data_IF_222148655530
#
_entry.id   IF_222148655530
#
_cell.length_a   1.000
_cell.length_b   1.000
_cell.length_c   1.000
_cell.angle_alpha   90.00
_cell.angle_beta   90.00
_cell.angle_gamma   90.00
#
_symmetry.space_group_name_H-M   'P 1'
#
loop_
_entity.id
_entity.type
_entity.pdbx_description
1 polymer ?
#
# COMPACT_ATOMS: atom_id res chain seq x y z
N UNK A 1 -9.26 -0.98 -16.22
CA UNK A 1 -10.07 0.16 -15.90
C UNK A 1 -10.26 -0.88 -14.52
N UNK A 2 -9.60 -1.36 -13.89
CA UNK A 2 -9.23 -1.87 -12.16
C UNK A 2 -8.61 -1.25 -11.07
N UNK A 3 -7.61 -0.50 -11.93
CA UNK A 3 -6.60 0.00 -10.63
C UNK A 3 -7.85 1.77 -10.28
N UNK A 4 -8.79 2.49 -10.28
CA UNK A 4 -9.56 3.49 -10.01
C UNK A 4 -9.95 2.87 -8.69
N UNK A 5 -10.64 1.79 -8.49
CA UNK A 5 -11.65 0.80 -7.38
C UNK A 5 -10.01 0.34 -6.60
N UNK A 6 -8.95 -0.45 -7.02
CA UNK A 6 -7.45 -0.64 -6.16
C UNK A 6 -7.70 0.52 -5.12
N UNK A 7 -7.26 1.85 -6.10
CA UNK A 7 -6.51 2.92 -5.26
C UNK A 7 -7.30 3.50 -4.22
N UNK A 8 -8.92 3.20 -4.45
CA UNK A 8 -9.71 4.23 -3.44
C UNK A 8 -9.58 3.16 -2.11
N UNK A 9 -9.50 1.53 -2.39
CA UNK A 9 -9.67 0.93 -1.25
C UNK A 9 -8.11 0.77 -0.74
N UNK A 10 -6.90 1.05 -1.29
CA UNK A 10 -5.48 1.68 -1.03
C UNK A 10 -5.80 2.93 0.01
N UNK A 11 -6.32 3.54 -0.43
CA UNK A 11 -6.53 5.25 0.30
C UNK A 11 -7.33 4.90 1.82
N UNK A 12 -8.39 4.31 1.75
CA UNK A 12 -9.58 4.17 2.40
C UNK A 12 -8.84 3.43 3.83
N UNK A 13 -7.93 2.08 3.33
CA UNK A 13 -7.28 1.33 4.31
C UNK A 13 -5.93 2.20 4.80
N UNK A 14 -4.77 3.00 4.12
CA UNK A 14 -4.22 4.02 4.57
C UNK A 14 -4.89 4.33 5.46
N UNK A 15 -5.93 5.50 5.40
CA UNK A 15 -6.17 6.42 6.54
C UNK A 15 -6.55 5.49 7.34
N UNK A 16 -7.55 4.42 7.53
CA UNK A 16 -7.65 3.71 8.96
C UNK A 16 -6.42 3.28 9.49
N UNK A 17 -5.19 2.92 8.78
CA UNK A 17 -3.98 2.34 9.91
C UNK A 17 -3.06 3.39 10.30
N UNK A 18 -2.90 4.94 9.28
CA UNK A 18 -3.03 6.00 9.88
C UNK A 18 -3.65 6.37 11.48
N UNK A 19 -4.78 6.16 10.94
CA UNK A 19 -5.60 6.43 12.22
C UNK A 19 -5.39 5.69 13.58
N UNK A 20 -4.89 4.27 13.26
CA UNK A 20 -4.35 3.62 14.90
C UNK A 20 -2.74 4.19 15.03
N UNK A 21 -1.94 4.84 14.15
CA UNK A 21 -1.04 5.21 14.62
C UNK A 21 0.20 4.73 14.45
N UNK A 22 -0.05 3.83 13.26
CA UNK A 22 0.89 2.72 12.29
C UNK A 22 1.20 4.26 10.77
N UNK A 23 2.58 3.63 10.55
CA UNK A 23 2.84 4.43 9.19
C UNK A 23 2.61 3.50 7.63
N UNK A 24 1.14 4.44 7.16
CA UNK A 24 0.85 3.73 6.08
C UNK A 24 1.57 4.07 4.71
N UNK A 25 1.30 2.95 3.39
CA UNK A 25 2.00 3.53 2.27
C UNK A 25 1.11 2.99 0.75
N UNK A 26 0.98 3.87 0.15
CA UNK A 26 0.09 3.13 -0.82
C UNK A 26 1.36 2.65 -1.93
N UNK A 27 1.33 1.70 -2.12
CA UNK A 27 2.18 0.72 -3.33
C UNK A 27 1.68 1.07 -5.00
N UNK A 28 2.22 1.54 -5.75
CA UNK A 28 1.37 1.73 -7.02
C UNK A 28 2.64 1.14 -7.83
N UNK A 29 2.33 0.09 -7.97
CA UNK A 29 2.69 -0.83 -9.71
C UNK A 29 2.45 -0.99 -10.68
N UNK A 30 2.91 -1.34 -12.06
CA UNK A 30 2.10 -1.53 -13.45
C UNK A 30 0.91 -2.16 -13.00
N UNK A 31 -0.20 -1.15 -13.38
CA UNK A 31 -1.65 -1.81 -13.38
C UNK A 31 -2.16 -1.84 -12.29
N UNK A 32 -1.68 -1.73 -11.29
CA UNK A 32 -2.81 -2.28 -9.79
C UNK A 32 -2.15 -1.42 -8.60
N UNK A 33 -2.85 -1.56 -7.69
CA UNK A 33 -2.53 -0.60 -6.22
C UNK A 33 -3.06 -0.98 -5.07
N UNK A 34 -1.99 -1.32 -4.29
CA UNK A 34 -2.54 -1.77 -2.67
C UNK A 34 -1.73 -1.27 -1.72
N UNK A 35 -2.26 -1.72 -0.19
CA UNK A 35 -1.72 -0.53 0.91
C UNK A 35 -0.40 -1.69 1.42
N UNK A 36 0.31 -0.77 2.04
CA UNK A 36 1.43 -1.39 2.85
C UNK A 36 1.68 -0.28 4.11
N UNK A 37 2.10 -1.24 4.81
CA UNK A 37 2.24 -0.30 6.43
C UNK A 37 3.65 -1.05 6.75
N UNK A 38 4.51 -0.36 7.81
CA UNK A 38 5.54 -0.76 8.95
C UNK A 38 5.36 -1.46 9.86
N UNK A 39 5.61 -2.70 10.18
CA UNK A 39 5.34 -3.47 11.44
C UNK A 39 5.78 -3.12 12.65
N UNK A 40 7.23 -2.16 13.12
CA UNK A 40 7.96 -1.65 13.90
C UNK A 40 7.59 0.02 13.58
N UNK A 41 8.13 0.75 14.10
CA UNK A 41 8.58 2.06 14.21
C UNK A 41 10.04 1.58 13.99
N UNK A 42 10.54 2.75 13.43
CA UNK A 42 12.20 2.46 12.90
C UNK A 42 12.56 1.22 12.08
N UNK A 43 11.61 0.27 11.74
CA UNK A 43 12.22 -1.08 11.11
C UNK A 43 11.69 -0.76 9.42
N UNK A 44 12.66 -1.41 8.48
CA UNK A 44 12.37 -1.39 7.37
C UNK A 44 11.42 -2.93 6.71
N UNK A 45 10.80 -3.31 7.56
CA UNK A 45 10.30 -4.36 7.65
C UNK A 45 8.71 -3.80 7.14
N UNK A 46 7.91 -3.83 6.01
CA UNK A 46 6.75 -3.48 5.50
C UNK A 46 6.18 -5.04 5.31
N UNK A 47 4.70 -4.59 6.04
CA UNK A 47 3.13 -5.57 5.41
C UNK A 47 2.63 -5.07 4.27
N UNK A 48 1.90 -5.70 3.75
CA UNK A 48 1.31 -5.53 2.35
C UNK A 48 -0.30 -5.92 2.90
N UNK A 49 -1.31 -5.45 2.11
CA UNK A 49 -2.88 -6.31 1.86
C UNK A 49 -3.14 -5.74 0.68
N UNK A 50 -3.17 -6.69 -0.23
CA UNK A 50 -3.92 -6.91 -1.47
C UNK A 50 -5.62 -6.43 -1.35
N UNK A 51 -5.90 -5.31 -1.45
CA UNK A 51 -7.34 -4.36 -1.26
C UNK A 51 -8.25 -5.07 -2.06
N UNK A 52 -7.73 -5.41 -3.46
CA UNK A 52 -9.19 -5.82 -4.60
C UNK A 52 -9.77 -6.96 -3.91
N UNK A 53 -9.11 -7.93 -2.78
CA UNK A 53 -9.24 -9.45 -2.30
C UNK A 53 -10.23 -9.16 -1.32
N UNK A 54 -10.08 -8.00 -0.34
CA UNK A 54 -11.07 -7.61 0.89
C UNK A 54 -13.01 -7.87 -0.07
N UNK A 55 -13.12 -8.56 1.02
CA UNK A 55 -14.37 -8.92 1.21
C UNK A 55 -14.90 -10.09 0.49
N UNK A 56 -13.85 -10.77 -0.40
CA UNK A 56 -14.00 -11.96 -1.11
C UNK A 56 -13.15 -13.15 -0.74
N UNK A 57 -12.23 -12.92 -0.29
CA UNK A 57 -10.81 -13.82 0.17
C UNK A 57 -10.84 -13.26 1.89
N UNK A 58 -10.13 -14.38 2.83
CA UNK A 58 -9.35 -13.89 4.28
C UNK A 58 -8.21 -12.88 3.91
N UNK A 59 -8.29 -12.88 5.13
CA UNK A 59 -7.58 -11.62 5.44
C UNK A 59 -5.78 -12.16 5.21
N UNK A 60 -5.44 -13.41 5.51
CA UNK A 60 -4.29 -13.89 5.50
C UNK A 60 -4.12 -14.09 3.93
N UNK A 61 -4.95 -14.71 2.87
CA UNK A 61 -4.64 -14.47 1.58
C UNK A 61 -4.69 -13.44 0.77
N UNK A 62 -4.89 -12.27 1.22
CA UNK A 62 -5.13 -10.81 1.12
C UNK A 62 -3.61 -10.30 1.37
N UNK A 63 -3.52 -10.47 2.96
CA UNK A 63 -1.90 -9.83 2.84
C UNK A 63 -0.65 -11.21 2.31
N UNK A 64 -1.01 -12.21 1.99
CA UNK A 64 0.44 -13.03 1.22
C UNK A 64 0.41 -12.53 0.10
N UNK A 65 -0.92 -12.45 -0.83
CA UNK A 65 -0.91 -11.80 -2.01
C UNK A 65 -0.01 -10.39 -2.29
N UNK A 66 -0.71 -9.76 -1.28
CA UNK A 66 0.04 -8.11 -1.50
C UNK A 66 1.52 -8.52 -1.01
N UNK A 67 2.15 -8.82 -0.14
CA UNK A 67 3.71 -9.10 0.24
C UNK A 67 4.39 -9.95 -0.91
N UNK A 68 4.03 -10.96 -1.42
CA UNK A 68 4.28 -11.69 -3.01
C UNK A 68 4.56 -10.86 -4.18
N UNK A 69 3.45 -10.03 -4.08
CA UNK A 69 3.41 -8.66 -5.20
C UNK A 69 4.35 -7.56 -5.02
N UNK A 70 4.70 -6.85 -3.50
CA UNK A 70 5.69 -6.38 -3.28
C UNK A 70 7.20 -6.78 -3.13
N UNK A 71 7.46 -8.17 -3.22
CA UNK A 71 8.61 -8.79 -2.87
C UNK A 71 9.14 -8.66 -4.20
N UNK A 72 8.47 -9.41 -4.86
CA UNK A 72 8.56 -9.07 -6.87
C UNK A 72 8.89 -7.98 -7.17
N UNK A 73 8.62 -6.75 -6.61
CA UNK A 73 9.20 -5.34 -6.98
C UNK A 73 9.95 -4.93 -6.51
N UNK A 74 10.38 -5.28 -5.33
CA UNK A 74 11.91 -5.48 -4.95
C UNK A 74 13.25 -6.28 -5.36
N UNK A 75 12.24 -7.09 -5.96
CA UNK A 75 13.74 -7.96 -6.66
C UNK A 75 14.07 -7.66 -7.86
N UNK A 76 12.70 -7.05 -8.56
CA UNK A 76 12.96 -6.51 -9.86
C UNK A 76 13.71 -5.11 -9.58
N UNK A 77 14.15 -4.24 -8.99
CA UNK A 77 14.80 -3.30 -8.71
C UNK A 77 13.43 -2.14 -9.38
N UNK A 78 12.76 -2.75 -9.07
CA UNK A 78 11.39 -1.64 -10.04
C UNK A 78 11.36 -0.20 -9.46
N UNK A 79 11.23 -0.48 -8.07
CA UNK A 79 11.19 1.05 -7.25
C UNK A 79 12.60 1.91 -7.16
N UNK A 80 13.99 1.53 -7.39
CA UNK A 80 14.74 1.70 -8.09
C UNK A 80 14.60 2.48 -9.33
N UNK A 81 13.97 1.72 -10.24
CA UNK A 81 13.93 2.12 -11.54
C UNK A 81 12.76 3.14 -12.14
N UNK A 82 12.15 3.41 -10.98
CA UNK A 82 10.47 4.92 -10.82
C UNK A 82 9.87 3.75 -11.97
N UNK A 83 9.54 2.38 -12.22
CA UNK A 83 8.64 1.68 -12.39
C UNK A 83 7.73 1.53 -11.47
N UNK A 84 7.58 1.00 -10.10
CA UNK A 84 6.94 1.46 -9.27
C UNK A 84 7.15 2.12 -8.37
N UNK A 85 5.77 2.64 -7.16
CA UNK A 85 6.03 3.64 -6.59
C UNK A 85 6.01 3.61 -5.07
N UNK A 86 6.31 3.87 -3.76
CA UNK A 86 6.33 3.62 -2.38
C UNK A 86 5.79 4.83 -1.93
N UNK A 87 4.12 5.38 -1.87
CA UNK A 87 4.08 6.39 -1.51
C UNK A 87 3.51 7.08 -0.13
N UNK A 88 4.39 7.12 1.06
CA UNK A 88 4.31 7.74 2.11
C UNK A 88 3.11 8.35 2.51
N UNK A 89 2.52 7.72 3.50
CA UNK A 89 1.12 9.01 3.79
C UNK A 89 1.42 9.96 4.33
N UNK A 90 2.09 9.88 5.65
CA UNK A 90 2.21 10.89 6.49
C UNK A 90 3.22 11.96 5.17
N UNK A 91 4.24 11.52 4.99
CA UNK A 91 4.87 12.56 3.95
C UNK A 91 3.79 13.25 2.84
N UNK A 92 2.43 12.68 2.21
CA UNK A 92 1.08 13.37 1.59
C UNK A 92 1.01 14.19 2.17
N UNK A 93 0.50 13.76 3.74
CA UNK A 93 -0.41 14.68 4.50
C UNK A 93 0.63 16.42 5.01
N UNK A 94 1.82 16.02 4.94
CA UNK A 94 3.24 17.20 5.10
C UNK A 94 2.95 18.29 4.39
N UNK A 95 2.57 17.49 2.70
CA UNK A 95 2.75 18.30 1.40
C UNK A 95 1.38 18.89 1.46
N UNK A 96 -0.11 18.56 2.19
CA UNK A 96 -1.20 19.28 2.61
C UNK A 96 -2.08 18.36 1.06
N UNK A 97 -1.55 17.38 0.56
CA UNK A 97 -2.55 16.19 0.10
C UNK A 97 -3.23 15.47 1.74
N UNK A 98 -4.81 16.04 1.71
CA UNK A 98 -5.55 14.89 1.98
C UNK A 98 -6.88 13.97 1.04
N UNK A 99 -7.55 13.10 2.09
CA UNK A 99 -8.66 12.22 1.30
C UNK A 99 -9.49 13.43 1.08
N UNK A 100 -10.42 13.08 -0.22
CA UNK A 100 -11.57 13.68 -0.70
C UNK A 100 -12.52 13.74 0.25
N UNK A 101 -12.93 14.87 0.40
CA UNK A 101 -13.89 14.77 1.01
C UNK A 101 -15.39 14.69 0.81
#
# INVERSE_FOLDING_TARGET
MASANCIDGAVLFASAIENIGMDPYIVLIPGHAFVAWDIWEDSDTIDCLETTMVGSYSFEAANERGLEAYEREVENDNFDRDVSQLLSIEKARVIGITPMQ
#
